data_IF_594612471459
#
_entry.id   IF_594612471459
#
_cell.length_a   1.000
_cell.length_b   1.000
_cell.length_c   1.000
_cell.angle_alpha   90.00
_cell.angle_beta   90.00
_cell.angle_gamma   90.00
#
_symmetry.space_group_name_H-M   'P 1'
#
loop_
_entity.id
_entity.type
_entity.pdbx_description
1 polymer ?
#
# COMPACT_ATOMS: atom_id res chain seq x y z
N UNK A 1 -1.76 -21.44 -1.46
CA UNK A 1 -0.53 -20.73 -1.78
C UNK A 1 -0.67 -19.21 -0.58
N UNK A 2 0.78 -19.26 0.51
CA UNK A 2 0.93 -18.21 1.15
C UNK A 2 0.98 -17.04 0.25
N UNK A 3 0.96 -15.92 1.08
CA UNK A 3 1.13 -14.28 0.32
C UNK A 3 1.83 -13.54 1.70
N UNK A 4 2.78 -13.06 1.03
CA UNK A 4 3.64 -12.43 1.98
C UNK A 4 3.79 -10.74 1.76
N UNK A 5 3.56 -9.73 2.64
CA UNK A 5 3.72 -8.03 1.92
C UNK A 5 5.30 -7.62 2.07
N UNK A 6 5.27 -7.03 0.85
CA UNK A 6 6.16 -6.06 0.59
C UNK A 6 6.13 -4.81 0.39
N UNK A 7 5.21 -4.17 1.01
CA UNK A 7 4.82 -2.78 1.16
C UNK A 7 4.04 -2.00 -0.02
N UNK A 8 2.81 -0.88 0.34
CA UNK A 8 2.40 -0.47 -0.37
C UNK A 8 2.82 0.19 -1.79
N UNK A 9 2.03 0.07 -2.40
CA UNK A 9 1.66 0.30 -4.08
C UNK A 9 1.76 2.31 -3.83
N UNK A 10 2.85 2.86 -4.65
CA UNK A 10 2.46 4.34 -4.65
C UNK A 10 1.67 4.65 -6.41
N UNK A 11 1.44 3.02 -7.26
CA UNK A 11 1.28 3.82 -8.53
C UNK A 11 -0.32 4.00 -8.44
N UNK A 12 -0.39 4.97 -9.17
CA UNK A 12 -1.62 5.25 -9.91
C UNK A 12 -3.01 4.59 -9.19
N UNK A 13 -3.66 3.41 -9.84
CA UNK A 13 -5.02 2.99 -9.27
C UNK A 13 -4.73 2.09 -8.02
N UNK A 14 -3.49 1.64 -8.10
CA UNK A 14 -3.36 0.86 -6.77
C UNK A 14 -2.65 1.72 -5.52
N UNK A 15 -2.36 2.79 -5.59
CA UNK A 15 -1.77 3.98 -4.42
C UNK A 15 -2.13 3.10 -3.12
N UNK A 16 -1.53 3.26 -1.85
CA UNK A 16 -1.89 2.87 -0.63
C UNK A 16 -2.24 1.21 -0.68
N UNK A 17 -2.49 0.34 -1.59
CA UNK A 17 -2.61 -0.89 -1.71
C UNK A 17 -1.69 -1.96 -1.53
N UNK A 18 -1.61 -2.77 -0.01
CA UNK A 18 -0.38 -3.47 0.15
C UNK A 18 -0.30 -4.47 -1.17
N UNK A 19 0.83 -4.89 -1.49
CA UNK A 19 1.34 -5.53 -2.78
C UNK A 19 1.98 -7.01 -1.48
N UNK A 20 2.12 -8.03 -2.54
CA UNK A 20 2.07 -9.49 -2.11
C UNK A 20 3.01 -10.17 -3.21
N UNK A 21 3.91 -11.06 -2.69
CA UNK A 21 4.67 -12.02 -3.36
C UNK A 21 4.14 -13.40 -2.58
N UNK A 22 4.36 -14.65 -3.85
CA UNK A 22 4.21 -16.30 -2.96
C UNK A 22 4.94 -16.91 -2.14
N UNK A 23 6.43 -16.09 -1.99
CA UNK A 23 7.65 -16.68 -0.80
C UNK A 23 7.69 -15.64 -0.07
N UNK A 24 7.95 -15.94 1.29
CA UNK A 24 8.41 -15.39 2.46
C UNK A 24 10.36 -14.53 2.14
N UNK A 25 10.86 -15.81 1.67
CA UNK A 25 12.48 -15.13 0.99
C UNK A 25 12.01 -14.25 0.19
N UNK A 26 11.45 -13.96 -1.01
CA UNK A 26 11.00 -13.06 -2.07
C UNK A 26 10.26 -11.72 -1.01
N UNK A 27 9.80 -11.94 -0.25
CA UNK A 27 9.59 -10.85 0.37
C UNK A 27 10.73 -10.23 1.07
N UNK A 28 11.21 -10.53 1.62
CA UNK A 28 12.23 -10.71 2.75
C UNK A 28 13.65 -9.95 1.92
N UNK A 29 13.93 -10.32 0.80
CA UNK A 29 15.11 -9.90 -0.06
C UNK A 29 14.00 -8.52 -0.79
N UNK A 30 13.03 -8.59 -0.92
CA UNK A 30 12.62 -7.14 -1.66
C UNK A 30 12.82 -6.03 -0.58
N UNK A 31 12.46 -6.60 0.26
CA UNK A 31 12.63 -5.66 1.65
C UNK A 31 13.57 -5.03 1.96
N UNK A 32 14.85 -5.59 1.98
CA UNK A 32 16.28 -5.92 1.92
C UNK A 32 16.66 -4.87 0.81
N UNK A 33 16.22 -5.43 -0.57
CA UNK A 33 16.30 -4.03 -1.19
C UNK A 33 15.98 -2.80 -0.95
N UNK A 34 14.66 -2.55 -0.33
CA UNK A 34 14.16 -1.38 -0.20
C UNK A 34 15.11 -0.39 0.95
N UNK A 35 15.40 -1.31 1.83
CA UNK A 35 16.37 -0.54 2.74
C UNK A 35 17.83 -0.24 2.29
N UNK A 36 18.25 -0.98 1.25
CA UNK A 36 19.42 -0.58 0.36
C UNK A 36 19.14 0.50 0.15
N UNK A 37 18.36 0.61 -0.99
CA UNK A 37 17.69 1.36 -1.74
C UNK A 37 17.31 3.30 -0.73
N UNK A 38 17.25 3.25 -0.13
CA UNK A 38 16.61 4.17 0.99
C UNK A 38 18.04 4.78 1.70
N UNK A 39 18.86 3.81 2.38
CA UNK A 39 20.13 3.83 2.58
C UNK A 39 21.15 4.94 1.19
N UNK A 40 20.86 4.32 0.02
CA UNK A 40 21.46 4.92 -0.79
C UNK A 40 20.88 6.04 -1.51
N UNK A 41 19.69 6.61 -1.75
CA UNK A 41 19.13 7.31 -2.41
C UNK A 41 18.12 8.12 -1.38
N UNK A 42 17.76 8.16 -0.55
CA UNK A 42 17.16 9.01 0.72
C UNK A 42 15.50 8.61 0.27
N UNK A 43 15.34 8.05 -0.72
CA UNK A 43 13.60 7.87 -0.73
C UNK A 43 13.47 6.48 -1.07
N UNK A 44 11.86 6.18 -0.86
CA UNK A 44 11.45 5.00 -1.03
C UNK A 44 11.40 4.26 -2.28
N UNK A 45 12.48 2.47 -2.37
CA UNK A 45 11.73 1.70 -3.54
C UNK A 45 10.55 1.21 -3.15
N UNK A 46 9.36 1.24 -4.01
CA UNK A 46 8.40 0.99 -4.30
C UNK A 46 7.77 0.01 -4.82
N UNK A 47 6.90 -1.11 -4.71
CA UNK A 47 6.25 -2.22 -5.35
C UNK A 47 5.29 -1.71 -5.97
N UNK A 48 5.17 -1.20 -6.99
CA UNK A 48 4.37 -0.50 -8.12
C UNK A 48 2.98 -1.61 -8.18
N UNK A 49 3.62 -2.47 -8.20
CA UNK A 49 2.79 -4.12 -8.48
C UNK A 49 3.41 -5.59 -8.54
N UNK A 50 2.58 -5.98 -7.76
CA UNK A 50 3.34 -7.16 -7.21
C UNK A 50 1.93 -8.40 -7.55
N UNK A 51 1.83 -9.11 -6.98
CA UNK A 51 0.38 -9.82 -7.07
C UNK A 51 -0.95 -9.46 -7.69
N UNK A 52 -0.91 -9.96 -8.79
CA UNK A 52 -2.00 -9.52 -10.02
C UNK A 52 -3.14 -10.64 -10.17
N UNK A 53 -4.43 -9.55 -10.12
CA UNK A 53 -5.70 -10.93 -9.70
C UNK A 53 -5.83 -11.29 -11.32
N UNK A 54 -6.41 -12.52 -11.78
CA UNK A 54 -6.79 -13.08 -12.94
C UNK A 54 -7.53 -12.02 -13.97
N UNK A 55 -8.52 -11.52 -13.06
CA UNK A 55 -9.35 -10.68 -13.74
C UNK A 55 -8.32 -8.97 -13.90
N UNK A 56 -7.52 -8.55 -13.37
CA UNK A 56 -6.97 -7.50 -13.53
C UNK A 56 -6.00 -7.55 -14.62
N UNK A 57 -5.48 -9.08 -14.90
CA UNK A 57 -4.69 -9.42 -15.97
C UNK A 57 -5.51 -9.03 -17.19
N UNK A 58 -6.49 -10.03 -17.50
CA UNK A 58 -7.80 -9.50 -18.47
C UNK A 58 -7.66 -8.04 -18.70
N UNK A 59 -8.37 -7.50 -17.61
CA UNK A 59 -8.44 -6.06 -18.28
C UNK A 59 -7.18 -5.30 -19.12
N UNK A 60 -5.79 -5.70 -18.53
CA UNK A 60 -4.93 -4.77 -18.86
C UNK A 60 -4.15 -5.67 -20.58
N UNK A 61 -4.60 -6.93 -20.29
CA UNK A 61 -3.88 -7.49 -21.72
C UNK A 61 -5.05 -6.71 -22.63
N UNK A 62 -6.49 -7.19 -22.15
CA UNK A 62 -7.56 -6.07 -23.33
C UNK A 62 -7.15 -4.71 -23.64
N UNK A 63 -6.46 -4.02 -22.48
CA UNK A 63 -6.05 -2.67 -23.03
C UNK A 63 -4.33 -3.03 -23.90
N UNK A 64 -3.87 -3.95 -23.41
CA UNK A 64 -2.54 -3.32 -24.45
C UNK A 64 -2.77 -3.99 -26.00
N UNK A 65 -3.66 -5.01 -26.27
CA UNK A 65 -3.79 -5.19 -27.67
C UNK A 65 -4.91 -4.27 -28.28
N UNK A 66 -5.66 -3.21 -27.17
CA UNK A 66 -6.04 -2.11 -27.99
C UNK A 66 -5.59 -0.78 -28.70
N UNK A 67 -4.05 -0.55 -27.46
CA UNK A 67 -3.49 1.16 -27.63
C UNK A 67 -2.26 0.42 -27.30
N UNK A 68 -1.73 -1.21 -27.39
CA UNK A 68 0.32 -1.14 -27.37
C UNK A 68 0.34 -0.87 -25.82
N UNK A 69 -0.40 -0.22 -24.51
CA UNK A 69 -0.07 -0.02 -23.59
C UNK A 69 -1.02 -0.03 -22.62
N UNK A 70 -0.84 -0.33 -21.07
CA UNK A 70 0.19 -1.18 -20.71
C UNK A 70 0.87 -1.97 -21.13
N UNK A 71 1.56 -2.62 -21.08
CA UNK A 71 2.33 -3.84 -21.47
C UNK A 71 1.63 -5.23 -20.29
N UNK A 72 1.15 -5.87 -20.97
CA UNK A 72 0.63 -7.11 -20.37
C UNK A 72 0.99 -8.37 -21.20
N UNK A 73 1.13 -9.39 -20.40
CA UNK A 73 1.28 -10.81 -20.69
C UNK A 73 -0.55 -11.27 -21.17
N UNK A 74 0.11 -12.44 -21.85
CA UNK A 74 -1.26 -13.14 -22.02
C UNK A 74 -1.94 -13.36 -20.38
N UNK A 75 -3.24 -13.90 -20.58
CA UNK A 75 -4.07 -13.90 -19.26
C UNK A 75 -3.29 -15.17 -18.76
N UNK A 76 -2.98 -15.75 -17.83
CA UNK A 76 -2.58 -16.95 -16.67
C UNK A 76 -1.78 -16.99 -16.90
N UNK A 77 -0.97 -16.66 -18.01
CA UNK A 77 0.70 -16.64 -18.25
C UNK A 77 1.57 -15.57 -17.40
N UNK A 78 1.47 -14.73 -16.91
CA UNK A 78 1.80 -13.48 -16.36
C UNK A 78 2.63 -14.27 -14.93
N UNK A 79 3.80 -13.58 -14.83
CA UNK A 79 4.64 -13.89 -13.64
C UNK A 79 3.84 -13.18 -12.14
N UNK A 80 3.28 -11.94 -12.45
CA UNK A 80 2.14 -11.59 -11.22
C UNK A 80 1.22 -12.51 -11.05
N UNK A 81 0.61 -13.61 -11.93
CA UNK A 81 -0.33 -14.14 -11.22
C UNK A 81 -1.07 -14.71 -9.83
N UNK A 82 -2.07 -15.03 -9.33
CA UNK A 82 -2.02 -14.97 -8.08
C UNK A 82 -2.60 -16.59 -7.54
N UNK A 83 -2.22 -17.26 -8.77
CA UNK A 83 -2.70 -18.41 -8.66
C UNK A 83 -1.46 -19.61 -9.08
N UNK A 84 -0.97 -19.21 -10.00
CA UNK A 84 0.15 -20.06 -10.46
C UNK A 84 1.54 -19.87 -10.51
N UNK A 85 1.51 -17.91 -9.86
CA UNK A 85 2.79 -17.53 -9.91
C UNK A 85 3.16 -16.72 -8.63
N UNK A 86 3.18 -15.51 -8.65
CA UNK A 86 3.63 -14.10 -7.45
C UNK A 86 4.95 -14.30 -7.35
N UNK A 87 5.89 -14.30 -8.19
CA UNK A 87 7.07 -13.68 -8.00
C UNK A 87 7.73 -12.59 -8.88
N UNK A 88 6.92 -12.07 -9.70
CA UNK A 88 7.26 -10.64 -9.78
C UNK A 88 6.65 -9.52 -9.29
N UNK A 89 7.59 -8.56 -9.25
CA UNK A 89 7.51 -7.20 -8.59
C UNK A 89 8.17 -6.07 -9.70
N UNK A 90 7.21 -5.17 -10.01
CA UNK A 90 7.02 -4.27 -10.92
C UNK A 90 7.77 -3.05 -9.98
N UNK A 91 8.68 -2.48 -10.06
CA UNK A 91 9.16 -1.41 -9.27
C UNK A 91 9.15 -0.12 -9.60
N UNK A 92 9.04 0.85 -8.59
CA UNK A 92 9.11 2.43 -9.20
C UNK A 92 9.73 3.17 -8.12
N UNK A 93 9.45 4.31 -7.65
CA UNK A 93 9.79 5.30 -6.82
C UNK A 93 8.49 5.92 -6.16
N UNK A 94 8.66 6.07 -4.76
CA UNK A 94 7.54 6.76 -3.77
C UNK A 94 8.31 8.20 -3.85
N UNK A 95 8.25 9.57 -4.29
CA UNK A 95 8.28 10.76 -3.89
C UNK A 95 8.47 11.16 -2.64
N UNK A 96 8.73 11.89 -1.76
CA UNK A 96 8.56 12.88 -0.89
C UNK A 96 6.91 13.53 -0.34
N UNK A 97 6.39 13.39 -2.02
CA UNK A 97 4.85 13.58 -2.34
C UNK A 97 4.16 12.57 -2.06
N UNK A 98 4.20 11.20 -1.86
CA UNK A 98 3.86 10.00 -1.94
C UNK A 98 3.40 9.49 -3.60
N UNK A 99 3.86 10.37 -4.49
CA UNK A 99 3.49 10.13 -5.97
C UNK A 99 4.67 8.88 -6.60
N UNK A 100 4.33 7.80 -7.28
CA UNK A 100 5.43 7.24 -7.74
C UNK A 100 5.49 7.95 -9.01
N UNK A 101 7.06 7.91 -9.27
CA UNK A 101 7.42 8.36 -10.87
C UNK A 101 8.49 6.46 -11.06
N UNK A 102 8.72 7.20 -12.30
CA UNK A 102 9.94 6.06 -13.02
C UNK A 102 11.30 6.67 -12.56
N UNK A 103 12.20 5.22 -12.26
CA UNK A 103 13.83 5.35 -11.67
C UNK A 103 14.45 6.02 -12.86
N UNK A 104 15.42 7.12 -12.38
CA UNK A 104 16.22 7.49 -13.46
C UNK A 104 17.41 6.12 -13.70
N UNK A 105 17.85 6.40 -14.68
CA UNK A 105 18.69 5.86 -15.40
C UNK A 105 19.62 5.29 -14.62
N UNK A 106 20.57 6.11 -13.53
CA UNK A 106 21.19 5.96 -12.29
C UNK A 106 21.04 4.94 -10.82
N UNK A 107 19.36 5.18 -10.83
CA UNK A 107 18.77 4.63 -9.60
C UNK A 107 18.13 3.21 -10.35
N UNK A 108 17.83 2.74 -12.12
CA UNK A 108 17.58 1.73 -12.59
C UNK A 108 18.68 0.33 -12.43
N UNK A 109 20.05 1.08 -12.97
CA UNK A 109 21.30 0.86 -12.71
C UNK A 109 21.69 -0.07 -11.51
N UNK A 110 21.81 0.85 -10.66
CA UNK A 110 22.02 0.53 -9.31
C UNK A 110 20.78 -0.47 -8.73
N UNK A 111 19.89 -0.50 -9.08
CA UNK A 111 18.65 -1.11 -8.23
C UNK A 111 18.91 -2.73 -8.98
N UNK A 112 18.99 -2.46 -10.14
CA UNK A 112 19.08 -3.78 -10.96
C UNK A 112 20.10 -4.83 -10.79
N UNK A 113 21.31 -4.32 -10.16
CA UNK A 113 22.98 -4.72 -9.81
C UNK A 113 22.28 -5.50 -8.10
N UNK A 114 21.84 -4.37 -7.52
CA UNK A 114 21.37 -5.07 -6.21
C UNK A 114 20.66 -6.09 -6.03
N UNK A 115 19.21 -5.96 -7.07
CA UNK A 115 18.38 -6.82 -7.37
C UNK A 115 19.28 -8.43 -7.13
N UNK A 116 20.33 -8.05 -8.65
CA UNK A 116 20.46 -9.75 -9.00
C UNK A 116 21.25 -9.96 -7.75
N UNK A 117 22.10 -9.36 -6.97
CA UNK A 117 23.31 -10.20 -5.69
C UNK A 117 21.86 -10.13 -4.54
N UNK A 118 20.81 -10.02 -4.79
CA UNK A 118 19.48 -10.79 -3.73
C UNK A 118 18.86 -11.67 -4.64
N UNK A 119 18.67 -12.42 -5.62
CA UNK A 119 18.63 -13.39 -6.09
C UNK A 119 17.12 -13.19 -6.88
N UNK A 120 16.96 -11.00 -7.79
CA UNK A 120 16.19 -11.30 -8.46
C UNK A 120 16.96 -11.28 -9.72
N UNK A 121 16.08 -11.14 -10.66
CA UNK A 121 16.11 -11.30 -12.21
C UNK A 121 15.66 -9.81 -13.00
N UNK A 122 16.49 -8.93 -13.86
CA UNK A 122 15.43 -8.49 -14.59
C UNK A 122 14.96 -8.76 -15.66
N UNK A 123 13.98 -9.40 -15.69
CA UNK A 123 13.30 -10.21 -16.86
C UNK A 123 12.32 -9.15 -17.85
N UNK A 124 12.33 -8.11 -17.44
CA UNK A 124 11.37 -7.29 -18.47
C UNK A 124 12.54 -6.43 -19.11
N UNK A 125 13.60 -6.84 -19.35
CA UNK A 125 14.89 -6.73 -20.17
C UNK A 125 14.12 -7.10 -21.92
N UNK A 126 13.62 -8.04 -21.67
CA UNK A 126 13.15 -9.18 -23.01
C UNK A 126 11.84 -8.05 -23.43
N UNK A 127 11.07 -7.47 -23.22
CA UNK A 127 9.82 -6.46 -22.94
C UNK A 127 10.15 -5.10 -22.98
N UNK A 128 11.00 -4.89 -22.84
CA UNK A 128 11.33 -3.26 -22.81
C UNK A 128 10.78 -2.97 -21.45
N UNK A 129 10.80 -3.31 -20.23
CA UNK A 129 10.20 -2.88 -19.26
C UNK A 129 11.34 -2.57 -18.27
N UNK A 130 11.73 -1.60 -17.67
CA UNK A 130 12.62 -1.11 -16.98
C UNK A 130 12.32 -1.51 -15.68
N UNK A 131 10.88 -1.50 -15.06
CA UNK A 131 10.76 -1.34 -13.67
C UNK A 131 10.05 -3.66 -13.34
N UNK A 132 10.69 -3.88 -14.14
CA UNK A 132 9.86 -5.63 -13.79
C UNK A 132 11.16 -6.41 -13.39
N UNK A 133 10.52 -7.18 -12.74
CA UNK A 133 11.67 -7.98 -11.84
C UNK A 133 11.39 -9.31 -11.26
N UNK A 134 11.83 -10.57 -11.32
CA UNK A 134 11.65 -11.72 -10.89
C UNK A 134 12.53 -12.28 -9.86
N UNK A 135 11.72 -12.45 -8.89
CA UNK A 135 12.61 -13.38 -7.33
C UNK A 135 12.60 -14.84 -7.48
N UNK A 136 13.18 -15.02 -6.72
CA UNK A 136 14.16 -16.55 -6.72
C UNK A 136 14.33 -17.13 -8.13
N UNK A 137 15.10 -15.97 -8.81
CA UNK A 137 15.71 -16.64 -10.37
C UNK A 137 17.13 -16.85 -10.43
N UNK A 138 17.92 -16.38 -9.56
CA UNK A 138 19.45 -16.30 -9.11
C UNK A 138 19.77 -17.13 -7.58
N UNK A 139 20.89 -16.94 -7.88
CA UNK A 139 21.86 -17.45 -5.85
C UNK A 139 22.00 -16.09 -5.22
N UNK A 140 21.18 -16.09 -4.27
CA UNK A 140 21.41 -14.97 -3.24
C UNK A 140 22.71 -14.66 -2.37
N UNK A 141 23.62 -13.87 -2.97
CA UNK A 141 24.88 -13.24 -2.31
C UNK A 141 24.82 -12.76 -1.06
N UNK A 142 23.46 -12.49 -0.53
CA UNK A 142 23.47 -11.79 0.69
C UNK A 142 22.18 -12.21 1.01
N UNK A 143 21.85 -12.72 2.50
CA UNK A 143 20.88 -13.09 3.42
C UNK A 143 20.32 -11.74 3.26
N UNK A 144 18.85 -12.47 3.27
CA UNK A 144 17.76 -10.69 3.98
C UNK A 144 18.59 -10.30 5.25
N UNK A 145 17.80 -9.13 5.41
CA UNK A 145 18.40 -8.85 6.69
C UNK A 145 17.71 -9.09 8.34
N UNK A 146 18.09 -9.54 9.35
CA UNK A 146 17.17 -10.67 10.18
C UNK A 146 16.29 -9.68 10.46
N UNK A 147 15.08 -10.32 10.82
CA UNK A 147 13.99 -9.58 11.39
C UNK A 147 13.31 -8.69 10.30
N UNK A 148 13.91 -8.27 9.52
CA UNK A 148 13.28 -7.40 8.46
C UNK A 148 11.74 -7.59 7.60
N UNK A 149 10.93 -6.60 8.17
CA UNK A 149 9.32 -6.51 7.46
C UNK A 149 8.89 -5.18 6.76
N UNK A 150 7.95 -5.30 6.39
CA UNK A 150 7.30 -3.75 5.47
C UNK A 150 7.32 -2.60 6.92
N UNK A 151 7.50 -2.55 8.11
CA UNK A 151 7.19 -1.69 8.78
C UNK A 151 8.78 -1.28 9.74
N UNK A 152 9.53 -2.29 9.28
CA UNK A 152 11.70 -1.94 9.18
C UNK A 152 11.73 -1.58 8.33
N UNK A 153 11.51 -1.81 6.96
CA UNK A 153 12.57 -1.71 5.83
C UNK A 153 13.07 -0.37 5.80
N UNK A 154 12.23 0.70 6.06
CA UNK A 154 13.35 2.18 5.09
C UNK A 154 13.98 3.17 6.83
N UNK A 155 14.01 1.82 7.90
CA UNK A 155 14.99 1.72 9.36
C UNK A 155 14.81 3.44 9.83
N UNK A 156 13.57 3.49 9.62
CA UNK A 156 12.57 4.90 10.05
C UNK A 156 12.61 4.09 11.82
N UNK A 157 13.34 3.68 12.65
CA UNK A 157 13.49 3.64 13.93
C UNK A 157 11.95 4.55 14.23
N UNK A 158 11.29 4.26 14.98
CA UNK A 158 10.19 4.97 15.83
C UNK A 158 11.30 6.39 16.43
N UNK A 159 11.48 7.24 16.14
CA UNK A 159 12.10 8.75 16.93
C UNK A 159 11.51 8.26 18.26
N UNK A 160 12.60 7.73 19.14
CA UNK A 160 12.66 7.51 20.82
C UNK A 160 11.90 8.49 20.87
N UNK A 161 10.62 7.79 21.78
CA UNK A 161 9.60 8.92 21.84
C UNK A 161 10.53 10.20 23.24
N UNK A 162 9.94 11.20 23.12
CA UNK A 162 10.70 12.19 23.89
C UNK A 162 10.64 11.67 25.32
N UNK A 163 11.77 11.93 26.44
CA UNK A 163 11.60 11.24 27.70
C UNK A 163 10.33 11.72 28.07
N UNK A 164 9.87 10.36 28.70
CA UNK A 164 8.58 10.82 29.28
C UNK A 164 8.42 11.36 30.45
N UNK A 165 8.12 13.23 30.11
CA UNK A 165 7.12 14.29 31.06
C UNK A 165 6.72 13.49 32.43
N UNK A 166 6.69 13.82 33.83
CA UNK A 166 6.06 13.48 34.80
C UNK A 166 4.35 13.29 34.58
N UNK A 167 4.34 12.51 35.33
CA UNK A 167 2.90 12.04 34.85
C UNK A 167 1.59 12.39 35.12
N UNK A 168 0.79 12.84 34.60
CA UNK A 168 -0.47 13.28 35.20
C UNK A 168 -1.24 12.33 35.51
N UNK A 169 -2.01 12.38 36.44
CA UNK A 169 -3.25 11.85 37.24
C UNK A 169 -4.14 11.09 36.29
N UNK A 170 -4.35 9.78 36.24
CA UNK A 170 -5.39 9.13 35.33
C UNK A 170 -6.59 9.34 35.36
N UNK A 171 -7.50 9.77 34.22
CA UNK A 171 -9.02 10.00 34.04
C UNK A 171 -9.56 8.91 32.80
N UNK A 172 -10.21 8.39 33.21
CA UNK A 172 -10.96 6.67 32.71
C UNK A 172 -10.71 6.84 31.39
N UNK A 173 -10.82 5.47 31.01
CA UNK A 173 -10.83 5.16 29.74
C UNK A 173 -12.17 5.54 29.05
N UNK A 174 -12.13 5.78 27.65
CA UNK A 174 -13.07 5.86 26.63
C UNK A 174 -12.32 4.89 25.36
N UNK A 175 -12.85 3.89 25.19
CA UNK A 175 -12.46 3.12 23.89
C UNK A 175 -13.24 3.88 22.87
N UNK A 176 -11.89 3.85 21.50
CA UNK A 176 -12.16 4.09 20.03
C UNK A 176 -11.44 3.38 19.65
N UNK A 177 -11.14 2.69 18.76
CA UNK A 177 -9.64 2.29 17.85
C UNK A 177 -9.67 3.53 17.22
N UNK A 178 -7.99 4.08 17.82
CA UNK A 178 -7.18 4.90 16.93
C UNK A 178 -6.88 4.54 15.80
N UNK A 179 -7.03 3.14 15.03
CA UNK A 179 -6.76 2.61 14.24
C UNK A 179 -7.53 2.83 13.09
N UNK A 180 -9.23 3.31 13.19
CA UNK A 180 -10.27 3.70 12.55
C UNK A 180 -10.54 5.00 11.98
N UNK A 181 -9.42 6.05 12.49
CA UNK A 181 -9.70 7.22 12.19
C UNK A 181 -9.00 7.95 10.84
N UNK A 182 -8.18 6.78 10.36
CA UNK A 182 -6.79 7.44 9.70
C UNK A 182 -7.10 7.77 8.54
N UNK A 183 -8.57 7.38 7.92
CA UNK A 183 -8.88 7.11 6.09
C UNK A 183 -10.20 7.53 6.79
N UNK A 184 -10.60 8.27 7.18
CA UNK A 184 -12.16 8.56 7.79
C UNK A 184 -12.98 9.75 7.20
N UNK A 185 -14.03 9.45 6.72
CA UNK A 185 -14.43 11.11 5.99
C UNK A 185 -15.90 11.34 6.71
N UNK A 186 -16.22 12.37 6.53
CA UNK A 186 -17.73 12.75 7.39
C UNK A 186 -18.97 12.46 5.56
N UNK A 187 -19.62 11.82 5.49
CA UNK A 187 -20.76 12.04 4.93
C UNK A 187 -22.30 12.61 4.77
N UNK A 188 -23.26 12.76 4.37
CA UNK A 188 -24.38 13.32 4.34
C UNK A 188 -25.19 12.34 3.32
N UNK A 189 -26.35 12.19 3.62
CA UNK A 189 -26.88 11.09 2.94
C UNK A 189 -28.14 11.25 2.53
N UNK A 190 -28.43 11.90 1.08
CA UNK A 190 -29.94 12.25 0.90
C UNK A 190 -30.07 13.72 1.62
N UNK A 191 -31.90 14.08 1.30
CA UNK A 191 -32.61 15.39 2.30
C UNK A 191 -32.94 15.26 3.42
N UNK A 192 -32.31 14.14 4.18
CA UNK A 192 -31.69 14.00 5.83
C UNK A 192 -30.80 14.17 5.72
N UNK A 193 -29.69 15.54 6.35
CA UNK A 193 -28.63 15.67 6.54
C UNK A 193 -27.87 15.03 7.68
N UNK A 194 -27.98 13.32 7.81
CA UNK A 194 -27.22 12.73 9.06
C UNK A 194 -25.72 12.16 8.64
N UNK A 195 -25.04 12.84 9.30
CA UNK A 195 -23.84 13.17 9.30
C UNK A 195 -23.34 11.29 9.33
N UNK A 196 -22.57 10.70 8.68
CA UNK A 196 -21.47 9.45 8.90
C UNK A 196 -20.14 9.32 9.25
N UNK A 197 -19.58 9.02 9.97
CA UNK A 197 -18.08 8.49 9.58
C UNK A 197 -17.54 7.49 9.13
N UNK A 198 -17.34 7.33 8.01
CA UNK A 198 -17.20 6.32 7.40
C UNK A 198 -15.18 5.80 6.96
N UNK A 199 -15.27 4.47 7.60
CA UNK A 199 -13.60 4.31 6.53
C UNK A 199 -14.18 3.05 5.56
N UNK A 200 -13.66 3.43 4.77
CA UNK A 200 -13.78 2.56 3.49
C UNK A 200 -12.67 1.38 2.72
N UNK A 201 -11.81 1.78 3.99
CA UNK A 201 -10.77 0.61 3.57
C UNK A 201 -11.49 -0.75 4.73
N UNK A 202 -11.88 -0.58 5.77
CA UNK A 202 -13.06 -1.54 6.62
C UNK A 202 -14.39 -1.54 6.48
N UNK A 203 -14.92 -0.65 5.49
CA UNK A 203 -16.18 -1.02 5.12
C UNK A 203 -17.38 -0.69 6.40
N UNK A 204 -16.65 0.08 7.28
CA UNK A 204 -17.51 -0.11 8.62
C UNK A 204 -17.95 2.19 8.76
N UNK A 205 -19.00 2.22 8.95
CA UNK A 205 -19.86 3.43 9.37
C UNK A 205 -20.29 3.50 10.94
N UNK A 206 -19.94 4.97 10.94
CA UNK A 206 -20.83 5.32 12.00
C UNK A 206 -21.49 6.64 12.00
N UNK A 207 -22.78 6.55 12.58
CA UNK A 207 -23.92 7.47 12.71
C UNK A 207 -23.54 8.74 13.42
N UNK A 208 -23.45 9.60 13.16
CA UNK A 208 -23.04 10.86 14.10
C UNK A 208 -23.95 11.50 14.88
N UNK A 209 -24.28 12.08 15.75
CA UNK A 209 -25.44 13.47 16.20
C UNK A 209 -24.31 14.69 16.25
N UNK A 210 -24.80 15.73 16.54
CA UNK A 210 -24.21 17.45 15.95
C UNK A 210 -23.07 17.45 16.87
N UNK A 211 -22.89 17.37 17.90
CA UNK A 211 -21.71 17.42 19.23
C UNK A 211 -20.35 16.48 18.61
N UNK A 212 -20.49 15.28 17.83
CA UNK A 212 -19.46 14.16 17.46
C UNK A 212 -18.96 15.10 15.89
N UNK A 213 -20.06 15.46 15.15
CA UNK A 213 -20.19 16.11 13.91
C UNK A 213 -19.07 17.31 14.35
N UNK A 214 -19.38 18.05 15.05
CA UNK A 214 -18.64 19.30 15.66
C UNK A 214 -17.13 19.30 15.96
N UNK A 215 -17.10 17.65 16.91
CA UNK A 215 -15.74 17.46 17.21
C UNK A 215 -14.65 16.76 15.89
N UNK A 216 -15.11 16.36 15.48
CA UNK A 216 -14.79 15.58 14.33
C UNK A 216 -14.03 16.76 13.39
N UNK A 217 -14.93 17.74 13.04
CA UNK A 217 -14.76 18.84 11.94
C UNK A 217 -13.56 19.58 12.68
N UNK A 218 -13.91 19.95 13.65
CA UNK A 218 -12.78 20.96 14.61
C UNK A 218 -11.31 20.13 14.52
N UNK A 219 -10.92 19.18 14.35
CA UNK A 219 -10.04 17.94 14.09
C UNK A 219 -9.60 18.24 12.36
N UNK A 220 -9.92 18.74 11.42
CA UNK A 220 -10.08 18.48 10.28
C UNK A 220 -10.34 17.60 9.50
N UNK A 221 -11.44 16.85 10.07
CA UNK A 221 -11.80 15.81 9.32
C UNK A 221 -12.51 16.48 7.91
N UNK A 222 -12.20 16.08 6.83
CA UNK A 222 -12.78 16.63 5.72
C UNK A 222 -13.97 15.87 5.38
N UNK A 223 -15.51 16.83 5.36
CA UNK A 223 -16.79 16.35 4.36
C UNK A 223 -16.77 16.37 3.44
N UNK A 224 -17.18 15.36 2.72
CA UNK A 224 -17.28 15.16 1.56
C UNK A 224 -18.48 15.31 0.83
N UNK A 225 -18.43 16.47 -0.04
CA UNK A 225 -19.64 17.10 -1.13
C UNK A 225 -20.62 15.55 -1.53
N UNK A 226 -21.74 15.99 -1.04
CA UNK A 226 -22.50 15.25 -1.37
C UNK A 226 -22.86 14.59 -3.20
N UNK A 227 -22.34 13.15 -2.97
CA UNK A 227 -21.90 12.81 -4.29
C UNK A 227 -21.99 11.00 -4.10
N UNK A 228 -21.55 10.02 -2.55
CA UNK A 228 -22.26 9.05 -2.45
C UNK A 228 -23.88 8.85 -2.22
N UNK A 229 -24.24 7.88 -3.06
CA UNK A 229 -25.59 7.24 -3.30
C UNK A 229 -25.70 6.41 -2.03
N UNK A 230 -27.26 6.52 -1.22
CA UNK A 230 -27.88 5.59 0.03
C UNK A 230 -27.26 4.69 -0.05
N UNK A 231 -27.12 3.77 -1.19
CA UNK A 231 -26.87 2.25 -1.74
C UNK A 231 -25.46 2.09 -1.23
N UNK A 232 -24.34 2.84 -1.29
CA UNK A 232 -22.95 3.05 -1.16
C UNK A 232 -22.66 2.89 0.62
N UNK A 233 -23.23 3.40 1.13
CA UNK A 233 -23.62 3.29 2.86
C UNK A 233 -24.11 1.83 3.42
N UNK A 234 -25.36 1.61 2.89
CA UNK A 234 -26.12 0.52 2.94
C UNK A 234 -25.44 -1.15 3.08
N UNK A 235 -24.30 -0.88 1.92
CA UNK A 235 -22.87 -1.93 2.08
C UNK A 235 -21.93 -2.07 2.87
N UNK A 236 -22.23 -0.53 4.45
CA UNK A 236 -21.10 -0.74 4.79
C UNK A 236 -21.89 -1.13 6.57
N UNK A 237 -20.82 -1.71 7.01
CA UNK A 237 -21.34 -2.21 8.30
C UNK A 237 -21.59 -1.28 9.08
N UNK A 238 -23.07 -1.09 9.71
CA UNK A 238 -22.88 -0.35 11.28
C UNK A 238 -22.66 -0.67 12.47
N UNK A 239 -21.12 0.22 12.82
CA UNK A 239 -21.17 -0.16 14.31
C UNK A 239 -22.25 0.89 15.40
N UNK A 240 -22.04 0.83 16.23
CA UNK A 240 -22.93 1.28 17.37
C UNK A 240 -21.08 1.08 18.24
N UNK A 241 -21.20 2.70 18.79
CA UNK A 241 -20.46 3.04 19.30
C UNK A 241 -20.59 4.52 20.44
N UNK A 242 -20.45 4.45 21.43
CA UNK A 242 -20.55 5.34 22.44
C UNK A 242 -19.02 6.29 22.65
N UNK A 243 -18.89 7.19 21.61
CA UNK A 243 -17.13 7.52 21.52
C UNK A 243 -17.36 8.68 21.02
N UNK A 244 -16.58 9.71 21.73
CA UNK A 244 -16.14 11.27 21.26
C UNK A 244 -17.45 11.79 21.90
N UNK A 245 -17.58 12.14 23.28
CA UNK A 245 -18.22 13.49 23.78
C UNK A 245 -17.24 14.38 24.29
#
# INVERSE_FOLDING_TARGET
MAWYPIGESSYGDLRGQMQYVNSERIAQQWLSLVRDFWARFGYRLSPNEARRSRSRQSLLYNAYLRNGYPKAAYPFTSRHDEVLHGNAIDMGVTDAAGRNRALTAAEFAWAQQRAELRGFTWTGRNFGEPWHIEGATRAEHFPPYPGITVSNALGISPVPAPEPKPKPTPKPATTTPVGDIVNTFIVRLGSKKVPFLVNPETMRCMQLNETQTSFWKARGLQEQRDGQSPAIVSSFERVSGKGAA
#
